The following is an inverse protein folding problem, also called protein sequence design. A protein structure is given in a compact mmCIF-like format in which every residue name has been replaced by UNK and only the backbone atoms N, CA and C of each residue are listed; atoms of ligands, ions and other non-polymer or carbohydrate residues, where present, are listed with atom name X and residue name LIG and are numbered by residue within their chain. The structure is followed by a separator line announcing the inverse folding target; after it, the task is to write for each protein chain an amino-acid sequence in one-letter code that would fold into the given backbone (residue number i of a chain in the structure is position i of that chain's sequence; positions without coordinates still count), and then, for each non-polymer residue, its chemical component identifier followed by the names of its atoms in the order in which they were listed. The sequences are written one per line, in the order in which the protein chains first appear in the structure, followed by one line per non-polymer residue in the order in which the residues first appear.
data_IF_927285715740
#
_entry.id   IF_927285715740
#
_cell.length_a   1.000
_cell.length_b   1.000
_cell.length_c   1.000
_cell.angle_alpha   90.00
_cell.angle_beta   90.00
_cell.angle_gamma   90.00
#
_symmetry.space_group_name_H-M   'P 1'
#
loop_
_entity.id
_entity.type
_entity.pdbx_description
1 polymer ?
#
# COMPACT_ATOMS: atom_id res chain seq x y z
N UNK A 1 -5.35 -8.96 34.49
CA UNK A 1 -6.77 -9.04 34.30
C UNK A 1 -7.65 -9.68 33.36
N UNK A 2 -8.57 -11.03 34.02
CA UNK A 2 -9.26 -11.39 33.13
C UNK A 2 -10.41 -10.88 33.09
N UNK A 3 -10.74 -10.70 32.12
CA UNK A 3 -12.25 -10.44 31.53
C UNK A 3 -13.22 -11.29 32.03
N UNK A 4 -13.85 -11.47 32.62
CA UNK A 4 -15.23 -11.67 32.84
C UNK A 4 -16.08 -11.75 32.04
N UNK A 5 -16.33 -12.36 31.43
CA UNK A 5 -17.54 -12.48 30.30
C UNK A 5 -18.98 -12.68 30.82
N UNK A 6 -19.65 -11.28 31.25
CA UNK A 6 -20.83 -11.23 32.00
C UNK A 6 -21.64 -12.56 31.06
N UNK A 7 -22.92 -12.67 31.51
CA UNK A 7 -23.94 -13.59 30.91
C UNK A 7 -24.95 -13.08 29.94
N UNK A 8 -25.03 -13.23 28.93
CA UNK A 8 -25.79 -12.27 27.87
C UNK A 8 -27.16 -12.31 27.93
N UNK A 9 -27.65 -11.56 28.03
CA UNK A 9 -28.76 -10.92 28.58
C UNK A 9 -30.14 -12.04 27.41
N UNK A 10 -30.83 -11.96 28.19
CA UNK A 10 -31.78 -13.31 27.76
C UNK A 10 -31.86 -14.70 27.08
N UNK A 11 -30.51 -15.29 27.23
CA UNK A 11 -29.98 -16.45 27.00
C UNK A 11 -29.90 -17.32 28.32
N UNK A 12 -29.87 -18.99 27.55
CA UNK A 12 -30.29 -19.79 28.26
C UNK A 12 -28.25 -19.19 29.07
N UNK A 13 -27.81 -20.00 30.22
CA UNK A 13 -26.28 -19.32 30.87
C UNK A 13 -26.25 -21.05 29.80
N UNK A 14 -25.27 -20.68 28.76
CA UNK A 14 -24.74 -21.63 27.60
C UNK A 14 -23.82 -22.64 28.48
N UNK A 15 -23.24 -21.97 30.00
CA UNK A 15 -21.97 -22.80 30.61
C UNK A 15 -22.34 -23.52 31.49
N UNK A 16 -24.33 -23.94 31.50
CA UNK A 16 -25.00 -24.53 32.42
C UNK A 16 -25.56 -25.46 31.89
N UNK A 17 -25.36 -25.61 30.64
CA UNK A 17 -26.42 -26.43 29.55
C UNK A 17 -25.69 -28.20 29.29
N UNK A 18 -26.51 -28.75 29.50
CA UNK A 18 -25.26 -30.42 29.46
C UNK A 18 -24.98 -30.82 28.14
N UNK A 19 -23.68 -31.53 28.23
CA UNK A 19 -22.84 -31.76 27.71
C UNK A 19 -23.09 -32.54 25.90
N UNK A 20 -24.02 -32.99 26.32
CA UNK A 20 -24.42 -34.01 24.89
C UNK A 20 -25.61 -32.46 23.78
N UNK A 21 -25.96 -31.87 24.66
CA UNK A 21 -26.70 -30.47 23.85
C UNK A 21 -25.70 -29.39 23.50
N UNK A 22 -24.55 -29.33 24.10
CA UNK A 22 -23.76 -28.85 23.19
C UNK A 22 -22.54 -29.11 22.19
N UNK A 23 -22.62 -30.39 22.51
CA UNK A 23 -21.94 -31.27 21.53
C UNK A 23 -23.03 -31.56 20.34
N UNK A 24 -24.16 -31.65 20.24
CA UNK A 24 -25.16 -31.44 19.48
C UNK A 24 -25.73 -30.08 18.66
N UNK A 25 -25.29 -28.90 19.29
CA UNK A 25 -25.57 -27.97 18.85
C UNK A 25 -23.99 -27.35 18.28
N UNK A 26 -22.76 -27.78 18.46
CA UNK A 26 -21.69 -27.69 18.11
C UNK A 26 -21.53 -28.03 16.47
N UNK A 27 -22.40 -29.42 16.61
CA UNK A 27 -22.61 -30.46 15.16
C UNK A 27 -23.53 -29.67 14.15
N UNK A 28 -24.37 -29.27 14.86
CA UNK A 28 -25.32 -28.37 14.08
C UNK A 28 -24.88 -26.95 13.38
N UNK A 29 -24.13 -26.25 14.34
CA UNK A 29 -23.28 -25.32 13.73
C UNK A 29 -22.21 -25.75 12.48
N UNK A 30 -21.41 -26.86 12.64
CA UNK A 30 -20.60 -27.06 11.86
C UNK A 30 -21.11 -27.96 10.66
N UNK A 31 -21.97 -28.42 10.98
CA UNK A 31 -23.02 -28.58 9.33
C UNK A 31 -23.30 -27.41 9.14
N UNK A 32 -24.03 -26.52 9.59
CA UNK A 32 -24.49 -25.10 8.74
C UNK A 32 -23.11 -24.58 8.20
N UNK A 33 -21.89 -24.41 8.84
CA UNK A 33 -20.66 -23.73 8.23
C UNK A 33 -20.23 -25.07 7.18
N UNK A 34 -20.22 -25.91 7.51
CA UNK A 34 -20.07 -27.14 5.91
C UNK A 34 -20.89 -26.68 5.06
N UNK A 35 -22.10 -26.55 4.72
CA UNK A 35 -22.71 -26.35 3.77
C UNK A 35 -22.53 -24.69 3.37
N UNK A 36 -23.00 -24.20 3.97
CA UNK A 36 -22.67 -22.62 3.51
C UNK A 36 -21.33 -22.52 3.03
N UNK A 37 -20.36 -22.97 3.46
CA UNK A 37 -19.10 -23.21 2.82
C UNK A 37 -18.90 -23.61 1.33
N UNK A 38 -19.60 -25.03 1.52
CA UNK A 38 -19.93 -25.61 -0.06
C UNK A 38 -20.47 -25.25 -0.91
N UNK A 39 -21.55 -24.83 -0.89
CA UNK A 39 -22.56 -23.97 -1.34
C UNK A 39 -22.70 -22.58 -1.55
N UNK A 40 -21.74 -21.91 -1.36
CA UNK A 40 -21.28 -20.44 -0.90
C UNK A 40 -22.85 -20.07 -0.57
N UNK A 41 -23.02 -20.42 0.44
CA UNK A 41 -24.52 -19.45 0.74
C UNK A 41 -24.11 -18.34 1.55
N UNK A 42 -24.78 -17.14 1.37
CA UNK A 42 -24.84 -15.95 2.23
C UNK A 42 -26.24 -16.21 3.04
N UNK A 43 -25.83 -16.29 4.04
CA UNK A 43 -27.62 -16.23 4.98
C UNK A 43 -27.47 -15.07 5.55
N UNK A 44 -26.53 -13.83 5.75
CA UNK A 44 -27.17 -12.81 6.19
C UNK A 44 -27.72 -11.68 5.07
N UNK A 45 -28.07 -11.98 4.38
CA UNK A 45 -29.10 -11.67 3.13
C UNK A 45 -30.62 -12.27 3.46
N UNK A 46 -30.67 -13.38 3.45
CA UNK A 46 -31.63 -14.43 3.53
C UNK A 46 -32.27 -13.88 5.14
N UNK A 47 -31.47 -14.01 6.12
CA UNK A 47 -32.09 -13.91 6.99
C UNK A 47 -32.76 -12.18 7.30
N UNK A 48 -32.18 -11.27 6.38
CA UNK A 48 -33.00 -9.74 6.07
C UNK A 48 -34.36 -9.84 5.52
N UNK A 49 -34.21 -10.49 4.66
CA UNK A 49 -35.53 -10.69 4.27
C UNK A 49 -36.65 -10.81 5.10
N UNK A 50 -36.28 -11.45 6.33
CA UNK A 50 -37.19 -11.61 7.16
C UNK A 50 -37.34 -10.65 8.50
N UNK A 51 -36.11 -10.39 8.50
CA UNK A 51 -36.26 -9.12 9.48
C UNK A 51 -36.28 -7.70 9.33
N UNK A 52 -37.62 -7.19 8.95
CA UNK A 52 -38.70 -6.38 8.38
C UNK A 52 -37.92 -4.70 9.21
N UNK A 53 -37.58 -5.35 10.74
CA UNK A 53 -37.15 -3.70 11.58
C UNK A 53 -36.00 -3.79 11.71
N UNK A 54 -34.91 -4.77 10.98
CA UNK A 54 -33.07 -4.79 11.24
C UNK A 54 -32.68 -4.87 12.18
N UNK A 55 -33.64 -4.76 13.54
CA UNK A 55 -33.34 -5.66 14.36
C UNK A 55 -32.49 -6.36 14.65
N UNK A 56 -31.80 -8.11 14.18
CA UNK A 56 -31.25 -8.93 14.24
C UNK A 56 -31.91 -10.09 14.84
N UNK A 57 -33.17 -10.09 15.25
CA UNK A 57 -34.06 -11.16 15.50
C UNK A 57 -35.30 -11.65 14.23
N UNK A 58 -35.07 -13.27 14.36
CA UNK A 58 -36.26 -13.60 13.42
C UNK A 58 -36.87 -14.73 14.42
N UNK A 59 -37.95 -14.80 14.00
CA UNK A 59 -38.91 -15.98 14.73
C UNK A 59 -38.20 -17.33 14.40
N UNK A 60 -38.77 -18.55 15.27
CA UNK A 60 -37.89 -19.91 15.10
C UNK A 60 -38.28 -20.41 13.81
N UNK A 61 -40.02 -20.37 12.92
CA UNK A 61 -40.14 -20.72 12.03
C UNK A 61 -39.35 -19.87 10.59
N UNK A 62 -39.26 -18.47 10.75
CA UNK A 62 -38.56 -17.97 9.53
C UNK A 62 -37.34 -18.18 10.05
N UNK A 63 -36.46 -18.69 10.78
CA UNK A 63 -34.81 -19.26 11.23
C UNK A 63 -34.93 -20.73 10.36
N UNK A 64 -35.85 -21.62 10.47
CA UNK A 64 -36.20 -22.88 9.84
C UNK A 64 -36.25 -22.97 8.80
N UNK A 65 -37.21 -22.01 7.94
CA UNK A 65 -37.36 -21.75 6.44
C UNK A 65 -35.98 -20.92 6.10
N UNK A 66 -35.28 -20.11 6.42
CA UNK A 66 -34.26 -20.09 5.76
C UNK A 66 -33.36 -20.71 5.60
N UNK A 67 -32.85 -21.71 6.83
CA UNK A 67 -32.35 -22.80 6.80
C UNK A 67 -32.38 -23.41 5.32
N UNK A 68 -33.81 -24.19 5.74
CA UNK A 68 -34.33 -25.36 4.64
C UNK A 68 -34.33 -24.71 3.22
N UNK A 69 -34.70 -23.45 3.12
CA UNK A 69 -35.01 -22.68 1.59
C UNK A 69 -33.71 -22.95 1.17
N UNK A 70 -32.56 -22.67 1.86
CA UNK A 70 -31.05 -22.62 1.13
C UNK A 70 -30.09 -24.03 1.24
N UNK A 71 -31.49 -25.03 1.46
CA UNK A 71 -30.55 -26.49 1.51
C UNK A 71 -30.08 -26.65 2.48
N UNK A 72 -30.22 -26.06 3.51
CA UNK A 72 -29.51 -26.34 4.89
C UNK A 72 -30.57 -27.44 5.78
N UNK A 73 -30.44 -28.69 5.45
CA UNK A 73 -31.39 -29.58 6.03
C UNK A 73 -30.47 -29.59 7.33
N UNK A 74 -31.43 -29.33 8.48
CA UNK A 74 -30.94 -30.27 9.92
C UNK A 74 -32.04 -30.89 10.63
N UNK A 75 -32.04 -31.90 11.43
CA UNK A 75 -32.78 -32.35 11.92
C UNK A 75 -33.39 -31.89 13.01
N UNK A 76 -34.44 -32.25 13.47
CA UNK A 76 -35.23 -31.22 14.47
C UNK A 76 -34.38 -31.11 15.90
N UNK A 77 -34.39 -32.24 16.79
CA UNK A 77 -32.55 -31.94 17.65
C UNK A 77 -31.70 -31.01 17.48
N UNK A 78 -31.07 -30.63 16.09
CA UNK A 78 -30.26 -29.58 15.94
C UNK A 78 -30.71 -28.63 15.48
N UNK A 79 -31.95 -28.33 15.20
CA UNK A 79 -32.59 -27.17 14.98
C UNK A 79 -33.64 -26.42 16.59
N UNK A 80 -33.67 -27.65 17.02
CA UNK A 80 -33.76 -27.26 18.56
C UNK A 80 -32.69 -26.97 19.45
N UNK A 81 -31.92 -27.43 19.20
CA UNK A 81 -30.19 -27.33 19.84
C UNK A 81 -29.92 -25.78 19.73
N UNK A 82 -29.84 -25.31 18.39
CA UNK A 82 -29.92 -24.34 17.63
C UNK A 82 -30.19 -22.80 18.86
N UNK A 83 -31.73 -23.38 18.69
CA UNK A 83 -32.92 -22.25 19.25
C UNK A 83 -32.88 -22.19 20.38
N UNK A 84 -32.07 -22.89 21.70
CA UNK A 84 -31.66 -22.93 22.69
C UNK A 84 -30.50 -21.91 23.02
N UNK A 85 -29.37 -21.78 21.95
CA UNK A 85 -28.21 -21.07 22.18
C UNK A 85 -28.21 -19.79 21.57
N UNK A 86 -29.42 -19.43 20.56
CA UNK A 86 -29.07 -18.39 19.47
C UNK A 86 -30.85 -17.60 19.73
N UNK A 87 -31.80 -17.85 20.78
CA UNK A 87 -33.02 -17.38 20.78
C UNK A 87 -32.92 -16.51 22.21
N UNK A 88 -33.72 -15.13 22.48
CA UNK A 88 -33.65 -14.54 23.51
C UNK A 88 -35.11 -14.64 23.26
N UNK A 89 -35.59 -13.46 24.28
CA UNK A 89 -37.13 -12.88 24.21
C UNK A 89 -37.80 -12.28 23.12
N UNK A 90 -36.75 -12.08 22.27
CA UNK A 90 -37.15 -10.95 20.96
C UNK A 90 -37.07 -12.13 19.80
N UNK A 91 -36.98 -13.40 19.96
CA UNK A 91 -36.96 -14.67 19.04
C UNK A 91 -35.29 -14.94 18.65
N UNK A 92 -35.38 -15.33 17.90
CA UNK A 92 -33.99 -15.94 16.95
C UNK A 92 -32.57 -14.99 16.83
N UNK A 93 -31.66 -14.88 17.22
CA UNK A 93 -30.56 -13.67 17.07
C UNK A 93 -29.73 -14.10 16.35
N UNK A 94 -30.11 -13.78 14.94
CA UNK A 94 -29.62 -14.20 13.39
C UNK A 94 -27.60 -13.50 13.76
N UNK A 95 -27.52 -12.11 14.21
CA UNK A 95 -26.22 -11.94 14.29
C UNK A 95 -25.58 -12.65 14.99
N UNK A 96 -26.01 -13.29 16.11
CA UNK A 96 -24.79 -14.19 17.14
C UNK A 96 -24.68 -15.77 16.51
N UNK A 97 -26.15 -15.98 15.69
CA UNK A 97 -25.37 -17.29 14.94
C UNK A 97 -24.93 -17.21 13.72
N UNK A 98 -24.64 -15.79 13.10
CA UNK A 98 -23.99 -15.55 11.85
C UNK A 98 -22.33 -15.14 12.61
N UNK A 99 -22.02 -14.78 13.26
CA UNK A 99 -20.71 -14.52 13.95
C UNK A 99 -20.34 -16.18 14.54
N UNK A 100 -20.80 -16.92 14.35
CA UNK A 100 -20.39 -18.84 14.75
C UNK A 100 -20.28 -19.31 13.24
N UNK A 101 -21.61 -19.21 12.47
CA UNK A 101 -21.80 -20.05 11.15
C UNK A 101 -20.70 -19.05 10.06
N UNK A 102 -20.74 -17.52 9.53
CA UNK A 102 -20.36 -17.30 8.61
C UNK A 102 -18.71 -17.50 8.74
N UNK A 103 -18.04 -17.94 7.75
CA UNK A 103 -16.67 -18.03 7.30
C UNK A 103 -16.41 -16.61 8.10
N UNK A 104 -15.34 -16.64 9.25
CA UNK A 104 -14.66 -15.88 9.73
C UNK A 104 -13.75 -15.00 8.53
N UNK A 105 -14.07 -14.11 7.58
CA UNK A 105 -12.96 -14.14 6.78
C UNK A 105 -11.36 -14.45 7.32
N UNK A 106 -10.88 -15.68 6.46
CA UNK A 106 -9.60 -16.00 6.77
C UNK A 106 -8.92 -14.41 7.43
N UNK A 107 -8.52 -14.47 8.06
CA UNK A 107 -7.53 -13.28 8.12
C UNK A 107 -6.54 -13.83 7.29
N UNK A 108 -6.77 -13.12 6.29
CA UNK A 108 -5.82 -13.53 4.98
C UNK A 108 -4.47 -13.67 5.48
N UNK A 109 -3.79 -14.34 6.17
CA UNK A 109 -2.59 -14.55 6.73
C UNK A 109 -1.75 -13.78 4.99
N UNK A 110 -1.36 -12.15 5.73
CA UNK A 110 -1.07 -11.46 5.17
C UNK A 110 -0.93 -11.03 4.00
N UNK A 111 -0.23 -12.12 3.48
CA UNK A 111 -0.50 -12.93 2.08
C UNK A 111 -1.52 -12.88 0.99
N UNK A 112 -3.16 -13.66 1.63
CA UNK A 112 -3.91 -14.12 0.47
C UNK A 112 -4.50 -12.90 -0.08
N UNK A 113 -4.80 -11.41 0.64
CA UNK A 113 -4.70 -10.39 -0.14
C UNK A 113 -3.37 -9.87 -1.12
N UNK A 114 -2.10 -10.07 -0.73
CA UNK A 114 -0.95 -9.66 -1.65
C UNK A 114 -0.85 -10.46 -2.70
N UNK A 115 -1.56 -11.89 -2.32
CA UNK A 115 -1.54 -13.22 -3.50
C UNK A 115 -2.25 -12.72 -4.86
N UNK A 116 -3.71 -12.14 -4.20
CA UNK A 116 -4.80 -11.78 -5.12
C UNK A 116 -4.37 -11.03 -6.57
N UNK A 117 -3.52 -9.95 -4.93
CA UNK A 117 -2.61 -8.81 -5.85
C UNK A 117 -1.63 -9.27 -6.64
N UNK A 118 -1.28 -9.45 -6.35
CA UNK A 118 0.44 -10.57 -7.10
C UNK A 118 -0.46 -11.45 -8.44
N UNK A 119 -1.53 -12.27 -8.32
CA UNK A 119 -2.14 -12.64 -9.22
C UNK A 119 -2.57 -12.11 -10.30
N UNK A 120 -3.04 -10.91 -9.56
CA UNK A 120 -3.49 -9.36 -10.18
C UNK A 120 -2.49 -8.83 -11.38
N UNK A 121 -1.19 -8.65 -10.96
CA UNK A 121 -0.30 -8.54 -11.01
C UNK A 121 0.32 -9.52 -12.39
N UNK A 122 0.31 -10.79 -11.83
CA UNK A 122 1.00 -11.59 -12.28
C UNK A 122 0.28 -12.40 -13.80
N UNK A 123 -1.13 -12.14 -13.71
CA UNK A 123 -2.28 -12.80 -14.79
C UNK A 123 -1.60 -11.98 -16.19
N UNK A 124 -1.20 -12.02 -17.11
CA UNK A 124 -0.34 -11.62 -18.46
C UNK A 124 -1.89 -10.25 -18.38
N UNK A 125 -1.72 -8.64 -18.63
CA UNK A 125 -2.30 -8.13 -18.73
C UNK A 125 -2.04 -8.13 -20.67
N UNK A 126 -3.60 -8.17 -21.24
CA UNK A 126 -3.52 -7.87 -22.38
C UNK A 126 -1.97 -6.98 -22.88
N UNK A 127 -1.34 -7.01 -23.35
CA UNK A 127 0.27 -6.58 -23.74
C UNK A 127 -0.14 -4.68 -23.50
N UNK A 128 0.17 -3.92 -22.72
CA UNK A 128 -0.21 -2.85 -21.94
C UNK A 128 0.65 -1.94 -22.12
N UNK A 129 0.54 -1.20 -23.02
CA UNK A 129 1.38 0.11 -23.63
C UNK A 129 2.42 0.41 -22.54
N UNK A 130 3.67 0.47 -23.22
CA UNK A 130 4.58 0.22 -22.04
C UNK A 130 4.21 1.96 -21.04
N UNK A 131 3.91 1.38 -19.60
CA UNK A 131 3.59 2.72 -19.06
C UNK A 131 4.96 2.49 -17.65
N UNK A 132 6.22 3.27 -17.73
CA UNK A 132 7.24 3.11 -17.20
C UNK A 132 7.12 4.20 -15.65
N UNK A 133 6.53 3.59 -14.71
CA UNK A 133 6.75 4.07 -13.53
C UNK A 133 7.98 3.77 -12.45
N UNK A 134 8.63 4.52 -12.28
CA UNK A 134 9.34 4.99 -10.93
C UNK A 134 9.63 6.28 -10.64
N UNK A 135 8.99 6.70 -9.66
CA UNK A 135 8.66 8.40 -9.37
C UNK A 135 10.00 8.62 -8.11
N UNK A 136 10.46 9.19 -7.90
CA UNK A 136 11.07 10.05 -7.20
C UNK A 136 12.43 10.11 -7.16
N UNK A 137 13.50 11.44 -7.72
CA UNK A 137 14.37 11.51 -7.70
C UNK A 137 15.46 11.31 -6.30
N UNK A 138 14.80 11.04 -5.16
CA UNK A 138 15.44 10.11 -4.08
C UNK A 138 15.79 9.27 -3.53
N UNK A 139 14.26 8.07 -4.20
CA UNK A 139 14.14 6.85 -4.34
C UNK A 139 15.34 6.22 -5.49
N UNK A 140 15.17 7.36 -6.43
CA UNK A 140 15.92 6.49 -7.78
C UNK A 140 17.08 7.15 -6.94
N UNK A 141 17.75 7.61 -6.52
CA UNK A 141 19.12 7.88 -6.38
C UNK A 141 19.91 6.49 -5.29
N UNK A 142 18.62 6.62 -4.31
CA UNK A 142 18.70 5.46 -3.37
C UNK A 142 19.02 4.13 -3.87
N UNK A 143 17.69 3.52 -5.27
CA UNK A 143 17.82 2.27 -5.58
C UNK A 143 19.12 2.17 -6.27
N UNK A 144 20.17 3.33 -6.86
CA UNK A 144 21.23 3.60 -7.66
C UNK A 144 22.39 3.29 -6.71
N UNK A 145 22.20 3.94 -5.64
CA UNK A 145 23.41 3.34 -4.52
C UNK A 145 23.33 1.64 -4.19
N UNK A 146 21.78 1.66 -3.67
CA UNK A 146 21.54 0.00 -2.65
C UNK A 146 21.63 -0.81 -3.98
N UNK A 147 21.73 -0.34 -5.38
CA UNK A 147 22.15 -1.86 -6.61
C UNK A 147 24.08 -1.80 -6.83
N UNK A 148 24.37 -0.78 -6.64
CA UNK A 148 25.79 -0.31 -6.71
C UNK A 148 26.92 -1.00 -5.81
N UNK A 149 26.37 -0.76 -4.53
CA UNK A 149 26.56 -1.24 -3.13
C UNK A 149 26.09 -2.92 -2.89
N UNK A 150 24.96 -3.18 -3.48
CA UNK A 150 25.06 -4.74 -3.99
C UNK A 150 25.52 -5.25 -4.85
N UNK A 151 26.16 -4.62 -5.95
CA UNK A 151 26.51 -5.29 -6.98
C UNK A 151 28.31 -4.88 -6.81
N UNK A 152 28.81 -4.15 -6.52
CA UNK A 152 30.54 -3.69 -5.50
C UNK A 152 30.71 -5.18 -5.28
N UNK A 153 29.77 -5.69 -4.01
CA UNK A 153 30.13 -6.92 -3.06
C UNK A 153 29.96 -7.86 -4.25
N UNK A 154 29.46 -8.04 -5.43
CA UNK A 154 29.42 -9.25 -5.74
C UNK A 154 30.45 -10.42 -6.68
N UNK A 155 31.58 -8.87 -6.84
CA UNK A 155 32.72 -9.25 -7.23
C UNK A 155 33.80 -10.14 -6.87
N UNK A 156 33.77 -10.27 -5.40
CA UNK A 156 34.77 -11.40 -4.72
C UNK A 156 34.32 -12.18 -4.30
N UNK A 157 33.19 -12.96 -4.35
CA UNK A 157 32.67 -13.98 -3.80
C UNK A 157 32.22 -15.02 -5.12
N UNK A 158 32.97 -15.15 -6.08
CA UNK A 158 32.68 -16.52 -6.49
C UNK A 158 33.38 -17.22 -5.83
N UNK A 159 32.90 -18.15 -5.14
CA UNK A 159 32.46 -19.96 -4.11
C UNK A 159 31.88 -19.91 -2.94
N UNK A 160 31.48 -21.13 -2.80
CA UNK A 160 30.72 -21.99 -1.48
C UNK A 160 30.28 -21.08 -0.86
N UNK A 161 28.96 -22.14 -1.46
CA UNK A 161 27.93 -22.24 -0.08
C UNK A 161 27.54 -21.46 1.59
N UNK A 162 26.49 -21.25 1.74
CA UNK A 162 25.83 -21.47 2.91
C UNK A 162 25.26 -20.14 3.70
N UNK A 163 23.80 -19.91 4.19
CA UNK A 163 23.64 -19.33 5.89
C UNK A 163 24.38 -18.56 6.25
N UNK A 164 23.62 -16.98 6.04
CA UNK A 164 23.62 -16.19 7.06
C UNK A 164 22.86 -14.67 6.69
N UNK A 165 21.84 -14.80 6.86
CA UNK A 165 21.26 -13.28 6.47
C UNK A 165 21.01 -12.36 7.59
N UNK A 166 21.87 -11.56 8.07
CA UNK A 166 21.94 -10.20 9.25
C UNK A 166 21.34 -9.18 8.48
N UNK A 167 19.97 -8.88 9.24
CA UNK A 167 19.19 -7.77 9.01
C UNK A 167 19.52 -6.58 9.67
N UNK A 168 20.06 -5.77 9.03
CA UNK A 168 19.95 -4.42 9.53
C UNK A 168 18.46 -3.84 10.02
N UNK A 169 18.04 -4.28 11.43
CA UNK A 169 16.35 -3.61 11.73
C UNK A 169 16.02 -2.26 11.95
N UNK A 170 17.25 -0.98 11.85
CA UNK A 170 16.98 0.16 12.34
C UNK A 170 16.66 0.88 10.85
N UNK A 171 16.74 0.59 10.25
CA UNK A 171 16.48 1.39 8.91
C UNK A 171 14.70 2.14 9.27
N UNK A 172 14.71 3.39 9.25
CA UNK A 172 13.30 3.84 9.57
C UNK A 172 12.93 3.88 8.05
N UNK A 173 11.22 3.25 7.93
CA UNK A 173 11.07 3.68 6.30
C UNK A 173 10.94 5.64 5.81
N UNK A 174 11.23 5.62 4.98
CA UNK A 174 10.97 7.22 4.49
C UNK A 174 9.33 7.27 4.30
N UNK A 175 8.77 8.38 4.88
CA UNK A 175 7.21 8.53 4.94
C UNK A 175 7.09 9.07 2.85
N UNK A 176 6.41 8.69 2.58
CA UNK A 176 5.47 8.48 1.40
C UNK A 176 5.26 10.01 1.42
N UNK A 177 5.97 10.14 -0.06
CA UNK A 177 5.00 11.84 -0.42
C UNK A 177 5.23 11.66 -2.35
N UNK A 178 3.36 11.88 -2.55
CA UNK A 178 3.73 12.07 -3.94
C UNK A 178 4.08 12.75 -4.92
N UNK A 179 4.91 12.39 -5.57
CA UNK A 179 5.78 13.29 -6.86
C UNK A 179 4.83 13.34 -8.25
N UNK A 180 4.79 14.43 -8.11
CA UNK A 180 3.92 15.66 -9.31
C UNK A 180 4.17 14.87 -10.84
N UNK A 181 4.55 13.95 -11.35
CA UNK A 181 5.15 13.92 -12.80
C UNK A 181 4.14 13.55 -13.38
N UNK A 182 4.14 14.27 -14.43
CA UNK A 182 3.19 14.31 -16.08
C UNK A 182 4.10 13.44 -16.56
N UNK A 183 3.52 13.63 -18.13
CA UNK A 183 3.90 12.21 -18.90
C UNK A 183 5.40 13.94 -19.81
N UNK A 184 5.38 14.82 -19.37
CA UNK A 184 6.32 15.72 -19.93
C UNK A 184 7.86 15.60 -19.59
N UNK A 185 7.58 15.47 -18.26
CA UNK A 185 9.19 15.54 -17.00
C UNK A 185 9.44 14.33 -17.14
N UNK A 186 9.05 13.12 -17.61
CA UNK A 186 9.22 11.90 -17.51
C UNK A 186 10.55 10.91 -18.08
N UNK A 187 11.96 10.80 -17.34
CA UNK A 187 12.97 10.39 -17.60
C UNK A 187 13.02 8.60 -17.53
N UNK A 188 14.04 8.57 -18.16
CA UNK A 188 14.02 7.02 -18.70
C UNK A 188 15.57 6.51 -18.10
N UNK A 189 15.60 4.92 -18.14
CA UNK A 189 16.44 4.44 -17.14
C UNK A 189 18.17 5.41 -17.45
N UNK A 190 18.42 5.15 -18.73
CA UNK A 190 19.40 6.21 -19.22
C UNK A 190 19.43 7.78 -18.64
N UNK A 191 18.34 8.20 -18.74
CA UNK A 191 18.07 9.80 -18.57
C UNK A 191 18.13 9.58 -16.59
N UNK A 192 17.77 8.78 -15.90
CA UNK A 192 17.96 9.20 -14.75
C UNK A 192 19.42 8.85 -13.91
N UNK A 193 20.40 8.13 -14.57
CA UNK A 193 21.77 8.01 -14.52
C UNK A 193 22.17 9.10 -15.21
N UNK A 194 22.47 9.69 -16.56
CA UNK A 194 22.67 11.25 -17.50
C UNK A 194 22.39 12.02 -15.74
N UNK A 195 21.20 12.21 -15.51
CA UNK A 195 20.88 13.12 -14.12
C UNK A 195 21.57 12.73 -12.86
N UNK A 196 21.54 11.66 -12.45
CA UNK A 196 22.23 11.33 -11.37
C UNK A 196 23.91 12.37 -11.43
N UNK A 197 24.19 11.86 -12.42
CA UNK A 197 26.10 12.21 -12.62
C UNK A 197 25.85 13.39 -12.72
N UNK A 198 24.79 14.16 -13.93
CA UNK A 198 24.73 15.66 -13.43
C UNK A 198 24.32 16.27 -12.37
N UNK A 199 23.75 16.15 -11.89
CA UNK A 199 23.30 16.67 -10.19
C UNK A 199 24.59 16.62 -8.80
N UNK A 200 25.70 14.79 -9.43
CA UNK A 200 26.71 14.96 -8.88
C UNK A 200 27.96 15.79 -8.92
N UNK A 201 27.85 16.10 -10.41
CA UNK A 201 28.96 17.35 -10.75
C UNK A 201 28.23 18.47 -10.04
N UNK A 202 27.29 18.86 -10.54
CA UNK A 202 26.64 20.26 -9.47
C UNK A 202 26.81 20.55 -8.41
N UNK A 203 26.77 19.41 -7.45
CA UNK A 203 26.57 19.11 -5.93
C UNK A 203 28.13 19.45 -5.39
N UNK A 204 28.90 19.01 -6.21
CA UNK A 204 30.35 19.37 -5.60
C UNK A 204 30.96 20.54 -5.34
N UNK A 205 30.14 21.18 -5.70
CA UNK A 205 30.74 23.10 -5.39
C UNK A 205 29.66 23.90 -4.90
N UNK A 206 29.89 23.86 -3.42
CA UNK A 206 28.60 24.41 -2.31
C UNK A 206 28.68 25.66 -2.99
N UNK A 207 30.19 26.56 -2.84
CA UNK A 207 30.56 27.73 -3.33
C UNK A 207 29.31 28.26 -4.12
N UNK A 208 29.51 27.74 -5.48
CA UNK A 208 28.65 27.86 -6.62
C UNK A 208 27.21 27.66 -6.28
N UNK A 209 27.26 26.47 -5.50
CA UNK A 209 25.06 26.47 -5.38
C UNK A 209 24.88 27.50 -4.34
N UNK A 210 24.89 28.24 -3.39
CA UNK A 210 24.93 29.25 -2.66
C UNK A 210 25.04 30.32 -3.50
N UNK A 211 25.76 30.54 -4.73
CA UNK A 211 25.64 32.08 -5.11
C UNK A 211 24.84 31.95 -6.42
N UNK A 212 24.21 30.68 -6.95
CA UNK A 212 23.07 30.58 -7.57
C UNK A 212 21.87 30.78 -7.34
N UNK A 213 21.47 30.23 -6.12
CA UNK A 213 20.01 30.91 -5.75
C UNK A 213 19.66 32.43 -6.00
N UNK A 214 20.21 33.23 -5.62
CA UNK A 214 20.46 34.65 -5.76
C UNK A 214 19.55 35.05 -7.16
N UNK A 215 20.81 34.61 -7.95
CA UNK A 215 20.52 34.95 -9.51
C UNK A 215 19.23 34.32 -10.17
N UNK A 216 18.95 33.01 -9.95
CA UNK A 216 17.27 32.33 -10.38
C UNK A 216 16.48 33.16 -10.06
N UNK A 217 16.42 33.66 -8.59
CA UNK A 217 15.43 34.48 -8.13
C UNK A 217 15.09 35.51 -8.54
N UNK A 218 16.67 36.41 -9.31
CA UNK A 218 16.21 38.01 -9.82
C UNK A 218 15.79 37.73 -11.05
N UNK A 219 15.45 36.56 -11.60
CA UNK A 219 15.31 36.06 -12.56
C UNK A 219 13.28 36.00 -12.65
N UNK A 220 12.90 35.96 -11.16
CA UNK A 220 11.77 35.16 -11.06
C UNK A 220 11.36 36.30 -9.88
N UNK A 221 11.07 37.44 -10.94
CA UNK A 221 9.99 38.40 -10.60
C UNK A 221 9.03 38.15 -9.65
N UNK A 222 7.93 37.42 -10.33
CA UNK A 222 6.84 36.83 -9.41
C UNK A 222 6.59 35.97 -7.80
N UNK A 223 8.36 35.71 -8.08
CA UNK A 223 8.24 34.81 -7.04
C UNK A 223 7.68 33.80 -6.98
N UNK A 224 7.52 33.10 -7.70
CA UNK A 224 6.44 31.90 -8.25
C UNK A 224 7.19 30.56 -8.39
N UNK A 225 8.99 30.57 -8.28
CA UNK A 225 9.62 29.24 -8.23
C UNK A 225 9.67 28.97 -9.68
N UNK A 226 9.75 28.92 -10.59
CA UNK A 226 9.52 28.48 -11.87
C UNK A 226 10.28 29.89 -12.87
N UNK A 227 10.92 29.71 -14.14
CA UNK A 227 12.11 30.39 -14.74
C UNK A 227 11.74 29.84 -16.06
N UNK A 228 12.03 30.30 -17.31
CA UNK A 228 12.36 30.14 -18.06
C UNK A 228 13.51 28.97 -18.44
N UNK A 229 13.86 27.95 -19.37
CA UNK A 229 14.69 27.08 -19.91
C UNK A 229 16.40 27.97 -19.86
N UNK A 230 16.01 29.53 -20.66
CA UNK A 230 16.53 30.48 -21.25
C UNK A 230 17.06 30.87 -19.97
N UNK A 231 16.61 31.25 -18.90
CA UNK A 231 16.90 32.26 -18.04
C UNK A 231 17.88 30.83 -17.32
N UNK A 232 17.70 29.89 -17.06
CA UNK A 232 17.94 28.98 -16.28
C UNK A 232 19.42 28.34 -17.05
N UNK A 233 19.39 28.52 -18.17
CA UNK A 233 20.61 28.11 -18.33
C UNK A 233 21.77 29.55 -18.32
N UNK A 234 21.41 30.64 -18.55
CA UNK A 234 22.27 31.65 -18.34
C UNK A 234 22.60 32.16 -16.96
N UNK A 235 21.72 31.50 -16.09
CA UNK A 235 22.30 31.56 -14.55
C UNK A 235 23.16 30.66 -14.71
N UNK A 236 23.60 29.35 -14.92
CA UNK A 236 24.54 28.64 -14.86
C UNK A 236 25.24 28.74 -15.46
N UNK A 237 25.38 29.66 -16.92
CA UNK A 237 26.66 30.27 -17.61
C UNK A 237 27.38 30.93 -16.40
N UNK A 238 26.37 32.32 -16.06
CA UNK A 238 26.78 33.27 -14.89
C UNK A 238 27.70 32.89 -13.66
N UNK A 239 27.50 31.82 -13.27
CA UNK A 239 27.94 30.86 -12.08
C UNK A 239 28.75 29.68 -12.78
N UNK A 240 29.40 29.95 -13.79
CA UNK A 240 30.47 28.77 -14.71
C UNK A 240 30.05 27.15 -14.19
N UNK A 241 28.60 27.00 -13.65
CA UNK A 241 27.99 25.67 -13.57
C UNK A 241 28.13 24.85 -15.08
N UNK A 242 27.77 25.30 -16.33
CA UNK A 242 27.73 24.81 -17.30
C UNK A 242 28.69 24.49 -18.15
N UNK A 243 29.83 24.57 -17.53
CA UNK A 243 30.95 23.85 -18.22
C UNK A 243 31.27 22.63 -16.85
N UNK A 244 30.47 22.19 -16.10
CA UNK A 244 30.54 21.08 -15.39
C UNK A 244 29.41 19.86 -16.22
N UNK A 245 29.03 20.51 -16.79
CA UNK A 245 28.00 18.83 -17.40
C UNK A 245 27.69 19.06 -18.70
N UNK A 246 27.86 18.31 -19.52
CA UNK A 246 27.61 17.97 -21.37
C UNK A 246 26.10 18.70 -21.25
N UNK A 247 25.86 19.06 -22.75
CA UNK A 247 24.77 19.36 -23.31
C UNK A 247 23.65 18.39 -22.84
N UNK A 248 23.89 17.26 -23.10
CA UNK A 248 22.83 15.84 -22.78
C UNK A 248 22.46 16.14 -21.49
N UNK A 249 23.76 16.09 -20.69
CA UNK A 249 23.10 16.14 -18.94
C UNK A 249 21.99 17.48 -18.72
N UNK A 250 22.61 18.75 -19.29
CA UNK A 250 21.36 20.18 -19.77
C UNK A 250 20.40 19.50 -19.58
N UNK A 251 20.20 19.08 -20.77
CA UNK A 251 18.54 18.72 -21.19
C UNK A 251 17.61 17.82 -20.15
N UNK A 252 18.47 16.93 -19.84
CA UNK A 252 17.52 15.80 -18.89
C UNK A 252 17.73 16.65 -17.52
N UNK A 253 18.44 17.68 -17.36
CA UNK A 253 18.35 18.13 -15.76
C UNK A 253 16.79 18.75 -16.42
N UNK A 254 16.62 19.68 -17.22
CA UNK A 254 15.29 20.87 -17.70
C UNK A 254 14.32 19.88 -18.30
N UNK A 255 14.31 18.74 -18.46
CA UNK A 255 13.20 17.97 -18.78
C UNK A 255 12.65 16.91 -17.19
N UNK A 256 13.82 17.08 -16.50
CA UNK A 256 12.98 16.42 -14.90
C UNK A 256 12.35 17.54 -14.18
N UNK A 257 13.28 19.16 -14.43
CA UNK A 257 12.63 19.74 -13.49
C UNK A 257 11.55 20.45 -14.20
N UNK A 258 10.99 20.25 -15.25
CA UNK A 258 10.15 20.80 -16.25
C UNK A 258 8.74 20.88 -15.50
N UNK A 259 8.11 22.32 -15.47
CA UNK A 259 7.02 22.81 -15.14
C UNK A 259 5.93 23.13 -16.13
N UNK A 260 5.07 23.00 -16.02
CA UNK A 260 3.85 23.58 -17.04
C UNK A 260 3.23 25.07 -16.43
N UNK A 261 3.27 26.04 -16.87
CA UNK A 261 2.62 27.24 -16.62
C UNK A 261 1.81 27.37 -17.76
N UNK A 262 0.82 27.32 -17.49
CA UNK A 262 -0.68 27.44 -18.57
C UNK A 262 -0.07 27.04 -19.89
N UNK A 263 0.56 27.67 -20.92
CA UNK A 263 0.46 26.60 -21.93
C UNK A 263 2.53 27.08 -22.34
N UNK A 264 3.04 27.58 -21.37
CA UNK A 264 4.47 27.98 -21.12
C UNK A 264 5.01 26.27 -20.22
N UNK A 265 6.09 25.96 -21.09
CA UNK A 265 7.44 25.07 -20.33
C UNK A 265 8.49 25.89 -19.71
N UNK A 266 8.66 25.56 -18.22
CA UNK A 266 9.12 26.29 -17.13
C UNK A 266 10.27 25.58 -16.63
N UNK A 267 10.97 25.99 -15.83
CA UNK A 267 11.82 25.04 -15.00
C UNK A 267 11.43 25.51 -13.68
N UNK A 268 11.34 24.34 -12.66
CA UNK A 268 11.24 24.63 -11.27
C UNK A 268 12.75 24.65 -10.69
N UNK A 269 13.01 25.89 -10.36
CA UNK A 269 14.66 25.70 -9.87
C UNK A 269 14.38 25.77 -8.48
N UNK A 270 13.18 26.27 -7.61
CA UNK A 270 13.79 25.88 -6.37
C UNK A 270 13.62 24.33 -5.99
N UNK A 271 12.82 23.12 -7.35
CA UNK A 271 13.16 21.98 -6.83
C UNK A 271 14.36 20.85 -7.12
N UNK A 272 14.80 22.39 -7.96
CA UNK A 272 16.27 21.80 -8.43
C UNK A 272 17.15 22.42 -7.50
N UNK A 273 17.54 23.55 -6.87
CA UNK A 273 17.96 23.89 -5.66
C UNK A 273 18.15 22.94 -4.32
N UNK A 274 16.80 22.59 -4.12
CA UNK A 274 16.59 21.59 -3.39
C UNK A 274 17.01 20.46 -3.48
N UNK A 275 17.11 19.91 -4.38
CA UNK A 275 17.90 18.71 -4.98
C UNK A 275 19.58 18.51 -4.47
N UNK A 276 19.80 19.54 -4.83
CA UNK A 276 21.60 20.10 -5.25
C UNK A 276 21.72 20.37 -3.55
N UNK A 277 20.71 20.76 -2.59
CA UNK A 277 21.51 20.94 -1.25
C UNK A 277 21.11 19.68 -0.89
N UNK A 278 20.48 18.95 -0.65
CA UNK A 278 20.02 17.18 -0.36
C UNK A 278 20.95 16.76 -0.43
N UNK A 279 21.67 16.70 -2.10
CA UNK A 279 23.25 16.22 -2.35
C UNK A 279 24.22 16.49 -1.75
N UNK A 280 24.23 17.80 -1.54
CA UNK A 280 25.24 18.37 -0.75
C UNK A 280 25.38 17.73 0.55
N UNK A 281 24.39 17.57 1.38
CA UNK A 281 24.22 17.33 2.44
C UNK A 281 24.41 15.32 2.72
N UNK A 282 24.32 15.30 1.61
CA UNK A 282 24.55 13.31 2.14
C UNK A 282 25.72 13.07 1.42
N UNK A 283 26.80 14.08 0.92
CA UNK A 283 27.92 14.00 0.30
C UNK A 283 28.94 14.73 1.85
N UNK A 284 28.55 15.27 2.81
CA UNK A 284 29.43 15.77 3.64
C UNK A 284 29.10 14.81 4.99
N UNK A 285 28.24 13.95 4.88
CA UNK A 285 28.08 12.75 6.08
C UNK A 285 27.91 11.17 5.71
N UNK A 286 28.67 10.92 4.26
CA UNK A 286 29.17 9.84 3.76
C UNK A 286 30.41 9.98 2.86
N UNK A 287 31.42 10.49 3.02
CA UNK A 287 32.56 11.04 2.09
C UNK A 287 33.26 9.52 1.97
N UNK A 288 32.98 8.38 1.74
CA UNK A 288 33.56 7.06 1.46
C UNK A 288 32.99 6.38 0.75
#
# INVERSE_FOLDING_TARGET
MEILELPRKGAKHWQSVNLKSRELCEEAVDKVKQKTMKRRILLKPVFRDYDKNNNGHVTRNQMRQALHSNGILLSDEELFSLEERFNNDMGFNYFWFLREVDPKPQEDALYTGFIEEMKKLNREKPKAKATRQEKDIVQIMAKVKGKVVRERIRAVEEAFTQSCLERSPLTIPLQHIPTKDCEKNFLNFDERKILGIAMQKLSKKPDLQMNLYPVLRDYDKENCGTISEHQFQKALILREMMDLISPNEFEVICKCFSFERGMRQEIDYRAFMKALDILYATDKYNPF
#
